data_IF_413488840643
#
_entry.id   IF_413488840643
#
_cell.length_a   1.000
_cell.length_b   1.000
_cell.length_c   1.000
_cell.angle_alpha   90.00
_cell.angle_beta   90.00
_cell.angle_gamma   90.00
#
_symmetry.space_group_name_H-M   'P 1'
#
loop_
_entity.id
_entity.type
_entity.pdbx_description
1 polymer ?
#
# COMPACT_ATOMS: atom_id res chain seq x y z
N UNK A 1 -3.61 26.98 4.72
CA UNK A 1 -2.84 29.13 4.62
C UNK A 1 -4.41 29.86 3.85
N UNK A 2 -4.81 30.84 4.52
CA UNK A 2 -5.44 31.77 3.71
C UNK A 2 -5.41 31.81 2.88
N UNK A 3 -5.95 31.18 1.67
CA UNK A 3 -5.47 32.01 -0.40
C UNK A 3 -5.85 33.17 -0.14
N UNK A 4 -4.97 34.32 -0.70
CA UNK A 4 -5.39 35.28 -1.27
C UNK A 4 -6.53 35.78 -2.20
N UNK A 5 -7.62 36.00 -2.11
CA UNK A 5 -9.05 36.03 -2.83
C UNK A 5 -8.13 36.56 -4.56
N UNK A 6 -8.70 35.68 -5.18
CA UNK A 6 -8.29 35.91 -6.52
C UNK A 6 -9.50 36.62 -7.33
N UNK A 7 -9.13 37.68 -8.49
CA UNK A 7 -10.11 37.89 -9.48
C UNK A 7 -11.05 36.72 -9.90
N UNK A 8 -12.42 37.35 -10.84
CA UNK A 8 -12.88 36.02 -11.08
C UNK A 8 -12.05 35.81 -12.33
N UNK A 9 -11.77 37.07 -13.47
CA UNK A 9 -10.83 36.29 -14.18
C UNK A 9 -9.36 35.38 -14.39
N UNK A 10 -8.62 35.63 -12.90
CA UNK A 10 -8.15 34.69 -12.52
C UNK A 10 -8.44 33.39 -11.94
N UNK A 11 -9.46 33.22 -11.58
CA UNK A 11 -10.16 31.93 -11.59
C UNK A 11 -10.65 31.19 -12.56
N UNK A 12 -11.37 31.81 -13.87
CA UNK A 12 -11.71 31.05 -14.77
C UNK A 12 -10.35 30.84 -15.96
N UNK A 13 -9.22 31.60 -15.39
CA UNK A 13 -8.21 31.30 -15.74
C UNK A 13 -7.67 29.81 -15.12
N UNK A 14 -7.81 29.63 -14.09
CA UNK A 14 -7.16 28.23 -13.26
C UNK A 14 -8.46 27.47 -13.61
N UNK A 15 -9.29 27.46 -13.47
CA UNK A 15 -10.61 26.55 -13.87
C UNK A 15 -10.09 26.10 -15.08
N UNK A 16 -9.66 26.68 -15.99
CA UNK A 16 -9.53 26.76 -17.86
C UNK A 16 -7.82 25.53 -17.89
N UNK A 17 -7.41 25.80 -16.82
CA UNK A 17 -6.06 25.18 -16.57
C UNK A 17 -5.88 23.98 -16.28
N UNK A 18 -7.00 23.95 -14.60
CA UNK A 18 -7.87 23.01 -14.35
C UNK A 18 -8.40 21.19 -15.10
N UNK A 19 -9.38 22.20 -15.98
CA UNK A 19 -10.08 21.29 -16.96
C UNK A 19 -9.02 20.58 -18.13
N UNK A 20 -8.21 21.47 -18.71
CA UNK A 20 -7.10 21.01 -19.93
C UNK A 20 -6.08 19.74 -19.18
N UNK A 21 -5.74 19.53 -17.59
CA UNK A 21 -5.33 19.20 -17.45
C UNK A 21 -5.92 17.74 -16.96
N UNK A 22 -6.99 17.61 -16.32
CA UNK A 22 -8.07 16.62 -16.46
C UNK A 22 -8.51 15.78 -17.79
N UNK A 23 -8.71 16.30 -18.59
CA UNK A 23 -9.21 15.96 -19.91
C UNK A 23 -8.06 15.90 -21.09
N UNK A 24 -6.92 16.43 -20.91
CA UNK A 24 -5.92 15.86 -21.72
C UNK A 24 -4.16 15.70 -20.93
N UNK A 25 -4.37 15.37 -19.63
CA UNK A 25 -3.21 14.72 -19.15
C UNK A 25 -1.73 16.16 -18.82
N UNK A 26 -2.14 17.20 -19.61
CA UNK A 26 -1.03 18.39 -19.54
C UNK A 26 -1.54 19.76 -19.27
N UNK A 27 -1.22 20.54 -18.54
CA UNK A 27 -1.16 21.90 -19.05
C UNK A 27 -1.06 22.65 -20.40
N UNK A 28 -1.98 23.41 -20.57
CA UNK A 28 -2.86 24.18 -21.78
C UNK A 28 -1.63 25.24 -21.80
N UNK A 29 -1.10 25.84 -23.58
CA UNK A 29 -0.51 27.06 -23.98
C UNK A 29 -0.94 27.86 -23.11
N UNK A 30 -0.05 29.13 -23.37
CA UNK A 30 -0.04 30.45 -23.00
C UNK A 30 -1.12 31.05 -24.49
N UNK A 31 -1.12 30.24 -25.42
CA UNK A 31 -2.56 30.36 -26.57
C UNK A 31 -3.47 29.86 -26.30
N UNK A 32 -3.73 29.27 -26.08
CA UNK A 32 -4.93 27.75 -25.66
C UNK A 32 -5.37 28.89 -24.33
N UNK A 33 -5.05 29.38 -23.56
CA UNK A 33 -6.08 29.98 -22.25
C UNK A 33 -6.07 31.14 -22.85
N UNK A 34 -5.34 31.87 -23.69
CA UNK A 34 -5.84 33.35 -24.30
C UNK A 34 -6.94 33.13 -24.93
N UNK A 35 -7.15 32.26 -26.00
CA UNK A 35 -8.47 31.72 -26.69
C UNK A 35 -9.38 31.49 -25.82
N UNK A 36 -9.22 30.78 -24.78
CA UNK A 36 -10.56 30.10 -24.09
C UNK A 36 -10.82 31.05 -23.30
N UNK A 37 -10.44 32.29 -22.66
CA UNK A 37 -10.67 33.04 -21.48
C UNK A 37 -11.14 34.67 -22.43
N UNK A 38 -11.27 34.82 -23.66
CA UNK A 38 -11.04 35.61 -24.66
C UNK A 38 -10.30 36.70 -24.19
N UNK A 39 -8.99 36.86 -23.99
CA UNK A 39 -8.19 38.06 -24.06
C UNK A 39 -7.59 38.15 -25.14
N UNK A 40 -7.13 39.68 -25.22
CA UNK A 40 -6.96 40.37 -26.31
C UNK A 40 -5.40 39.94 -27.02
N UNK A 41 -4.69 39.40 -25.20
CA UNK A 41 -3.10 39.38 -25.64
C UNK A 41 -2.45 38.41 -24.97
N UNK A 42 -1.84 37.61 -25.34
CA UNK A 42 -0.83 36.77 -24.78
C UNK A 42 0.27 37.22 -23.32
N UNK A 43 0.45 38.31 -23.40
CA UNK A 43 0.64 39.40 -22.29
C UNK A 43 -0.14 39.14 -21.09
N UNK A 44 -1.06 39.64 -21.07
CA UNK A 44 -2.44 39.33 -20.47
C UNK A 44 -2.36 38.08 -19.50
N UNK A 45 -2.53 37.45 -20.00
CA UNK A 45 -2.73 35.89 -19.46
C UNK A 45 -1.26 35.86 -19.24
N UNK A 46 0.26 35.95 -19.11
CA UNK A 46 1.64 36.37 -18.60
C UNK A 46 1.46 36.58 -17.47
N UNK A 47 0.46 37.80 -16.88
CA UNK A 47 0.15 38.77 -15.98
C UNK A 47 -0.61 38.62 -14.62
N UNK A 48 -1.88 37.70 -15.45
CA UNK A 48 -2.82 36.70 -14.86
C UNK A 48 -1.86 35.76 -14.13
N UNK A 49 -1.17 34.85 -14.82
CA UNK A 49 -0.49 33.37 -14.53
C UNK A 49 0.73 33.99 -12.93
N UNK A 50 1.65 35.32 -13.62
CA UNK A 50 2.41 35.61 -12.30
C UNK A 50 1.67 36.06 -11.26
N UNK A 51 0.36 36.50 -11.36
CA UNK A 51 -0.28 36.96 -9.77
C UNK A 51 -0.74 35.19 -9.50
N UNK A 52 -1.28 34.56 -10.16
CA UNK A 52 -1.74 33.08 -9.58
C UNK A 52 -0.29 32.50 -8.81
N UNK A 53 1.01 32.53 -8.99
CA UNK A 53 2.32 32.17 -8.87
C UNK A 53 2.25 32.65 -7.67
N UNK A 54 2.46 34.11 -7.28
CA UNK A 54 2.22 35.05 -6.32
C UNK A 54 1.32 34.58 -5.35
N UNK A 55 0.33 33.93 -5.34
CA UNK A 55 -0.73 33.85 -4.78
C UNK A 55 -0.93 32.67 -4.28
N UNK A 56 0.10 31.61 -5.04
CA UNK A 56 0.23 30.58 -4.31
C UNK A 56 -0.76 28.82 -4.77
N UNK A 57 -1.37 29.71 -6.18
CA UNK A 57 -2.30 28.61 -7.03
C UNK A 57 -1.92 27.71 -7.59
N UNK A 58 -0.38 28.68 -8.18
CA UNK A 58 0.37 27.66 -9.32
C UNK A 58 1.62 27.90 -9.15
N UNK A 59 2.58 26.96 -9.48
CA UNK A 59 3.86 26.84 -9.73
C UNK A 59 4.43 26.74 -11.41
N UNK A 60 5.25 27.91 -11.42
CA UNK A 60 5.96 27.00 -13.18
C UNK A 60 7.72 27.00 -13.16
N UNK A 61 7.40 25.91 -14.10
CA UNK A 61 8.52 25.61 -13.71
C UNK A 61 9.67 26.50 -14.85
N UNK A 62 10.53 27.16 -14.76
CA UNK A 62 11.62 28.15 -15.83
C UNK A 62 12.02 27.42 -16.96
N UNK A 63 12.63 26.31 -16.51
CA UNK A 63 13.19 25.31 -17.36
C UNK A 63 12.38 24.32 -18.61
N UNK A 64 11.05 24.75 -18.25
CA UNK A 64 10.01 23.53 -19.41
C UNK A 64 9.07 24.97 -19.62
N UNK A 65 8.36 25.07 -20.90
CA UNK A 65 7.95 25.71 -21.79
C UNK A 65 6.80 25.87 -21.77
N UNK A 66 6.01 24.75 -20.63
CA UNK A 66 4.46 24.46 -20.48
C UNK A 66 4.47 23.38 -19.09
N UNK A 67 5.08 23.48 -18.09
CA UNK A 67 5.36 23.28 -17.04
C UNK A 67 4.61 24.39 -15.80
N UNK A 68 3.18 24.20 -15.95
CA UNK A 68 2.09 24.68 -14.98
C UNK A 68 2.02 23.75 -13.95
N UNK A 69 2.18 23.71 -12.84
CA UNK A 69 1.73 22.83 -11.61
C UNK A 69 0.45 23.56 -10.89
N UNK A 70 -0.45 23.11 -10.69
CA UNK A 70 -1.71 23.43 -9.58
C UNK A 70 -0.98 23.15 -8.40
N UNK A 71 -1.09 24.10 -7.00
CA UNK A 71 -1.03 23.41 -6.04
C UNK A 71 -1.98 23.13 -5.01
N UNK A 72 -3.39 23.34 -5.66
CA UNK A 72 -4.44 23.10 -5.09
C UNK A 72 -4.72 21.64 -4.29
N UNK A 73 -4.92 21.31 -3.47
CA UNK A 73 -4.83 19.60 -2.64
C UNK A 73 -6.40 19.56 -3.41
N UNK A 74 -7.37 20.32 -3.22
CA UNK A 74 -8.72 19.70 -3.76
C UNK A 74 -8.78 19.29 -5.32
N UNK A 75 -8.21 19.93 -6.17
CA UNK A 75 -8.12 19.57 -7.36
C UNK A 75 -6.78 18.40 -7.29
N UNK A 76 -5.85 18.45 -6.62
CA UNK A 76 -4.95 17.07 -6.62
C UNK A 76 -5.86 15.79 -6.34
N UNK A 77 -6.30 15.61 -5.71
CA UNK A 77 -7.45 14.90 -4.50
C UNK A 77 -8.43 14.01 -6.23
N UNK A 78 -9.16 15.24 -6.44
CA UNK A 78 -10.37 15.18 -7.46
C UNK A 78 -9.43 14.66 -8.66
N UNK A 79 -8.45 15.25 -9.29
CA UNK A 79 -7.46 14.49 -10.42
C UNK A 79 -7.40 13.09 -10.27
N UNK A 80 -6.72 12.61 -8.78
CA UNK A 80 -6.46 11.52 -8.35
C UNK A 80 -7.69 10.90 -8.89
N UNK A 81 -8.58 10.85 -8.16
CA UNK A 81 -10.08 10.37 -7.99
C UNK A 81 -10.75 9.84 -9.43
N UNK A 82 -10.49 10.99 -10.45
CA UNK A 82 -10.85 10.83 -12.03
C UNK A 82 -10.21 9.91 -12.65
N UNK A 83 -8.29 10.02 -12.56
CA UNK A 83 -7.89 8.93 -13.12
C UNK A 83 -8.07 7.34 -12.64
N UNK A 84 -9.16 7.50 -11.50
CA UNK A 84 -9.73 6.05 -11.01
C UNK A 84 -8.59 4.90 -9.99
N UNK A 85 -7.85 6.32 -10.03
CA UNK A 85 -6.85 6.08 -8.40
C UNK A 85 -7.65 6.36 -7.37
N UNK A 86 -8.68 5.74 -6.89
CA UNK A 86 -9.37 6.05 -6.03
C UNK A 86 -8.28 6.41 -4.65
N UNK A 87 -8.44 7.14 -3.51
CA UNK A 87 -7.74 7.16 -2.58
C UNK A 87 -7.70 5.18 -1.89
N UNK A 88 -7.05 4.74 -2.81
CA UNK A 88 -6.91 3.33 -1.72
C UNK A 88 -6.64 3.61 -0.71
N UNK A 89 -7.43 3.40 0.92
CA UNK A 89 -6.52 3.54 1.92
C UNK A 89 -5.55 2.68 1.79
N UNK A 90 -4.68 3.41 1.97
CA UNK A 90 -3.24 2.68 2.21
C UNK A 90 -2.62 2.15 3.75
N UNK A 91 -2.65 1.29 4.20
CA UNK A 91 -1.96 0.53 5.24
C UNK A 91 -0.32 0.12 5.15
N UNK A 92 0.27 0.76 6.35
CA UNK A 92 1.75 -0.13 6.65
C UNK A 92 1.94 -1.28 7.20
N UNK A 93 2.11 -2.81 6.32
CA UNK A 93 2.38 -3.33 6.91
C UNK A 93 3.66 -3.94 7.80
N UNK A 94 3.51 -3.68 8.73
CA UNK A 94 5.09 -4.39 9.50
C UNK A 94 5.63 -5.72 8.75
N UNK A 95 7.27 -5.60 8.50
CA UNK A 95 7.94 -6.63 8.19
C UNK A 95 8.89 -7.51 9.33
N UNK A 96 8.20 -8.35 9.54
CA UNK A 96 9.57 -9.03 10.76
C UNK A 96 10.54 -9.80 10.44
N UNK A 97 11.76 -9.57 11.30
CA UNK A 97 12.49 -9.82 11.02
C UNK A 97 12.92 -11.35 11.53
N UNK A 98 12.53 -11.51 12.95
CA UNK A 98 13.40 -12.64 14.06
C UNK A 98 11.81 -12.67 14.45
N UNK A 99 11.25 -13.68 14.80
CA UNK A 99 10.35 -14.12 15.59
C UNK A 99 11.08 -15.06 16.86
N UNK A 100 10.93 -14.29 18.38
CA UNK A 100 11.52 -14.95 19.43
C UNK A 100 10.15 -15.42 20.82
N UNK A 101 10.43 -16.32 20.81
CA UNK A 101 9.48 -16.95 21.83
C UNK A 101 9.79 -15.59 23.42
N UNK A 102 8.37 -15.67 23.65
CA UNK A 102 8.09 -14.92 24.85
C UNK A 102 8.01 -13.22 24.57
N UNK A 103 8.27 -12.90 23.25
CA UNK A 103 7.99 -11.33 23.13
C UNK A 103 7.00 -11.31 22.05
N UNK A 104 6.45 -10.08 22.45
CA UNK A 104 5.21 -10.14 21.58
C UNK A 104 5.74 -9.73 19.81
N UNK A 105 5.03 -10.42 18.66
CA UNK A 105 5.71 -10.86 17.80
C UNK A 105 5.58 -8.81 16.94
N UNK A 106 4.78 -8.31 17.17
CA UNK A 106 4.74 -6.47 16.78
C UNK A 106 5.53 -5.69 17.44
N UNK A 107 6.27 -6.41 18.40
CA UNK A 107 7.18 -5.60 19.14
C UNK A 107 8.19 -4.95 18.39
N UNK A 108 8.14 -3.25 18.77
CA UNK A 108 9.49 -2.38 17.60
C UNK A 108 10.93 -3.07 17.01
N UNK A 109 11.23 -3.69 18.09
CA UNK A 109 12.25 -4.41 18.15
C UNK A 109 12.66 -5.55 16.96
N UNK A 110 11.23 -6.20 16.34
CA UNK A 110 11.08 -7.42 15.69
C UNK A 110 10.95 -6.41 14.01
N UNK A 111 10.34 -5.25 13.98
CA UNK A 111 10.18 -4.76 12.70
C UNK A 111 11.36 -4.67 11.76
N UNK A 112 11.59 -4.65 11.08
CA UNK A 112 12.69 -4.54 9.45
C UNK A 112 12.15 -3.35 8.92
N UNK A 113 11.38 -3.59 8.60
CA UNK A 113 10.46 -2.79 7.69
C UNK A 113 8.74 -2.49 7.38
N UNK A 114 8.54 -1.33 6.67
CA UNK A 114 6.85 -1.90 6.31
C UNK A 114 7.00 -1.64 5.00
N UNK A 115 5.55 -2.58 4.81
CA UNK A 115 5.23 -2.43 3.09
C UNK A 115 3.77 -2.12 2.81
N UNK A 116 3.26 -0.66 2.26
CA UNK A 116 2.51 0.16 2.08
C UNK A 116 1.53 -0.71 1.50
N UNK A 117 0.19 -1.71 1.67
CA UNK A 117 -0.66 -2.06 0.97
C UNK A 117 -1.82 -1.78 0.96
N UNK A 118 -2.82 -1.72 -0.06
CA UNK A 118 -4.09 -1.25 -0.42
C UNK A 118 -5.02 -1.90 0.87
N UNK A 119 -5.75 -0.81 1.60
CA UNK A 119 -6.69 -1.54 2.58
C UNK A 119 -7.36 -3.06 1.94
N UNK A 120 -8.23 -2.57 0.82
CA UNK A 120 -9.31 -3.42 0.01
C UNK A 120 -8.52 -4.59 -0.57
N UNK A 121 -6.98 -5.16 -0.35
CA UNK A 121 -6.32 -6.15 -0.56
C UNK A 121 -6.04 -7.24 0.44
N UNK A 122 -6.64 -6.68 2.03
CA UNK A 122 -6.51 -7.56 3.16
C UNK A 122 -7.88 -8.16 3.35
N UNK A 123 -8.01 -9.14 3.34
CA UNK A 123 -9.21 -10.23 4.12
C UNK A 123 -9.35 -9.58 5.23
N UNK A 124 -10.56 -9.52 5.35
CA UNK A 124 -11.40 -9.17 7.04
C UNK A 124 -11.30 -7.67 7.38
N UNK A 125 -11.14 -6.46 6.14
CA UNK A 125 -10.75 -4.78 6.90
C UNK A 125 -10.32 -4.60 8.33
N UNK A 126 -8.92 -5.49 8.17
CA UNK A 126 -8.39 -4.78 9.74
C UNK A 126 -8.93 -4.93 10.74
N UNK A 127 -9.45 -5.91 11.11
CA UNK A 127 -10.38 -6.08 12.78
C UNK A 127 -9.13 -6.56 13.08
N UNK A 128 -7.98 -7.03 12.58
CA UNK A 128 -6.39 -8.02 13.32
C UNK A 128 -5.58 -7.35 12.92
N UNK A 129 -4.37 -7.39 13.60
CA UNK A 129 -3.40 -7.19 13.02
C UNK A 129 -3.12 -7.75 11.90
N UNK A 130 -1.95 -7.35 11.53
CA UNK A 130 -1.30 -8.22 10.19
C UNK A 130 0.32 -7.83 10.25
N UNK A 131 0.61 -8.66 9.66
CA UNK A 131 2.28 -8.55 9.85
C UNK A 131 2.32 -9.22 8.46
N UNK A 132 3.79 -8.66 7.85
CA UNK A 132 4.74 -9.85 6.90
C UNK A 132 6.29 -10.73 7.57
N UNK A 133 6.20 -11.97 6.86
CA UNK A 133 7.19 -13.13 7.34
C UNK A 133 7.93 -13.12 5.99
N UNK A 134 9.12 -13.15 6.25
CA UNK A 134 10.21 -13.75 5.15
C UNK A 134 10.17 -15.46 5.34
N UNK A 135 9.97 -16.29 3.81
CA UNK A 135 9.48 -17.39 3.93
C UNK A 135 11.28 -17.68 3.40
N UNK A 136 11.86 -19.11 4.72
CA UNK A 136 12.45 -19.26 4.29
C UNK A 136 12.41 -21.40 4.52
N UNK A 137 13.15 -22.16 3.37
CA UNK A 137 12.99 -23.71 3.22
C UNK A 137 12.03 -23.58 2.63
N UNK A 138 11.66 -24.72 2.05
CA UNK A 138 10.72 -25.42 1.22
C UNK A 138 9.46 -26.36 1.41
N UNK A 139 8.93 -26.25 3.06
CA UNK A 139 8.20 -26.89 3.53
C UNK A 139 6.87 -26.42 3.22
N UNK A 140 6.42 -25.79 2.09
CA UNK A 140 5.52 -25.51 1.68
C UNK A 140 5.34 -25.51 0.19
N UNK A 141 6.38 -25.84 -0.74
CA UNK A 141 6.16 -25.84 -2.32
C UNK A 141 4.87 -26.20 -2.75
N UNK A 142 4.04 -27.20 -2.59
CA UNK A 142 2.99 -27.38 -2.86
C UNK A 142 1.73 -27.12 -3.35
N UNK A 143 2.00 -25.63 -2.31
CA UNK A 143 0.78 -24.74 -2.00
C UNK A 143 1.31 -23.50 -2.42
N UNK A 144 2.55 -23.49 -3.63
CA UNK A 144 2.69 -22.76 -4.44
C UNK A 144 3.66 -21.31 -3.53
N UNK A 145 4.15 -21.31 -1.96
CA UNK A 145 4.77 -20.79 -1.28
C UNK A 145 6.28 -21.04 -0.89
N UNK A 146 7.16 -20.55 -2.00
CA UNK A 146 9.04 -20.85 -1.68
C UNK A 146 9.43 -20.34 -0.90
N UNK A 147 10.86 -20.76 -0.73
CA UNK A 147 11.62 -19.67 0.04
C UNK A 147 12.11 -18.34 -0.61
N UNK A 148 11.75 -17.38 0.20
CA UNK A 148 12.21 -15.72 -0.55
C UNK A 148 10.90 -15.05 -0.63
N UNK A 149 9.79 -15.80 -0.42
CA UNK A 149 8.15 -15.24 -0.69
C UNK A 149 8.35 -14.27 0.92
N UNK A 150 7.41 -13.17 0.50
CA UNK A 150 6.93 -12.75 1.63
C UNK A 150 5.37 -13.22 2.13
N UNK A 151 4.88 -13.82 2.89
CA UNK A 151 3.79 -14.08 3.42
C UNK A 151 3.23 -12.94 4.62
N UNK A 152 1.80 -12.39 4.29
CA UNK A 152 1.28 -11.72 4.81
C UNK A 152 0.37 -12.90 6.21
N UNK A 153 0.47 -12.02 7.30
CA UNK A 153 -0.39 -13.04 8.02
C UNK A 153 -1.00 -12.11 8.81
N UNK A 154 -1.90 -12.44 8.94
CA UNK A 154 -3.24 -11.85 10.01
C UNK A 154 -2.85 -12.87 11.63
N UNK A 155 -2.90 -11.97 12.46
CA UNK A 155 -2.69 -12.11 13.77
C UNK A 155 -3.56 -12.88 14.30
N UNK A 156 -3.36 -14.23 14.44
CA UNK A 156 -4.52 -14.58 15.71
C UNK A 156 -3.64 -15.81 16.51
N UNK A 157 -4.43 -15.81 17.63
CA UNK A 157 -4.19 -17.04 18.58
C UNK A 157 -4.98 -18.70 18.30
N UNK A 158 -5.60 -19.07 17.10
CA UNK A 158 -6.66 -20.14 16.98
C UNK A 158 -6.48 -19.85 15.21
N UNK A 159 -6.47 -21.34 14.92
CA UNK A 159 -6.82 -21.90 13.90
C UNK A 159 -7.51 -22.80 13.80
N UNK A 160 -8.65 -23.02 12.20
CA UNK A 160 -9.24 -23.85 11.81
C UNK A 160 -8.53 -25.51 11.13
N UNK A 161 -9.12 -26.44 11.18
CA UNK A 161 -8.67 -27.59 9.95
C UNK A 161 -8.45 -27.20 8.80
N UNK A 162 -7.03 -27.33 8.40
CA UNK A 162 -6.78 -26.81 6.75
C UNK A 162 -6.31 -25.59 6.54
N UNK A 163 -6.44 -24.93 7.65
CA UNK A 163 -5.80 -23.42 7.35
C UNK A 163 -3.97 -23.61 7.40
N UNK A 164 -3.44 -22.24 6.34
CA UNK A 164 -2.01 -22.41 6.43
C UNK A 164 -1.34 -21.53 7.69
N UNK A 165 -0.97 -21.68 8.50
CA UNK A 165 -0.36 -20.82 9.56
C UNK A 165 0.91 -20.79 9.88
N UNK A 166 1.06 -19.19 10.40
CA UNK A 166 2.72 -19.55 11.22
C UNK A 166 2.35 -19.91 13.06
N UNK A 167 3.14 -21.17 13.02
CA UNK A 167 2.81 -21.52 14.64
C UNK A 167 4.38 -21.61 15.41
N UNK A 168 4.50 -20.95 16.67
CA UNK A 168 5.94 -21.27 16.82
C UNK A 168 6.19 -22.83 17.63
N UNK A 169 7.13 -23.41 17.29
CA UNK A 169 7.48 -24.41 17.52
C UNK A 169 8.82 -24.72 17.87
N UNK A 170 9.09 -25.35 19.51
CA UNK A 170 10.46 -24.91 19.93
C UNK A 170 11.61 -24.09 19.75
N UNK A 171 10.84 -22.37 19.84
CA UNK A 171 11.29 -21.24 19.55
C UNK A 171 11.85 -21.00 18.25
N UNK A 172 11.26 -21.93 17.36
CA UNK A 172 11.46 -21.66 15.96
C UNK A 172 9.99 -21.11 14.95
N UNK A 173 9.57 -20.06 14.51
CA UNK A 173 8.30 -19.67 13.85
C UNK A 173 8.53 -20.69 12.63
N UNK A 174 7.69 -21.16 12.42
CA UNK A 174 7.53 -22.28 10.72
C UNK A 174 6.08 -21.93 10.33
N UNK A 175 5.86 -21.97 9.19
CA UNK A 175 4.80 -22.50 8.08
C UNK A 175 4.28 -23.72 7.60
N UNK A 176 2.83 -23.93 8.09
CA UNK A 176 2.08 -25.48 8.09
C UNK A 176 0.80 -25.18 7.87
N UNK A 177 -0.05 -26.19 7.36
CA UNK A 177 -0.85 -27.03 6.98
C UNK A 177 -1.44 -27.08 8.65
N UNK A 178 -2.38 -26.46 9.41
CA UNK A 178 -2.97 -26.94 10.75
C UNK A 178 -3.99 -27.94 10.70
N UNK A 179 -3.53 -29.06 11.73
CA UNK A 179 -5.07 -29.96 11.68
C UNK A 179 -4.78 -30.09 13.22
N UNK A 180 -6.09 -29.71 13.74
CA UNK A 180 -6.43 -30.07 15.25
C UNK A 180 -7.01 -31.49 15.32
N UNK A 181 -6.11 -32.68 15.66
CA UNK A 181 -6.71 -34.16 15.53
C UNK A 181 -7.08 -34.72 17.36
N UNK A 182 -7.56 -35.51 17.36
CA UNK A 182 -8.38 -35.94 18.54
C UNK A 182 -7.65 -35.42 19.96
N UNK A 183 -6.03 -36.33 19.66
CA UNK A 183 -4.89 -36.59 20.91
C UNK A 183 -3.65 -35.87 20.59
N UNK A 184 -3.61 -34.98 19.28
CA UNK A 184 -2.51 -34.10 18.90
C UNK A 184 -2.76 -33.07 17.87
N UNK A 185 -1.73 -32.00 17.79
CA UNK A 185 -2.20 -31.05 16.71
C UNK A 185 -1.24 -31.69 15.82
N UNK A 186 -1.49 -31.93 14.51
CA UNK A 186 -0.74 -32.04 13.26
C UNK A 186 -0.43 -30.65 12.77
N UNK A 187 1.16 -30.37 12.02
CA UNK A 187 1.42 -29.35 11.37
C UNK A 187 2.03 -29.80 9.97
N UNK A 188 1.30 -29.92 8.94
CA UNK A 188 1.31 -30.58 7.91
C UNK A 188 2.37 -29.63 6.97
N UNK A 189 3.29 -30.17 6.41
CA UNK A 189 4.32 -29.48 5.22
C UNK A 189 3.20 -29.78 3.94
N UNK A 190 3.51 -28.91 3.32
CA UNK A 190 3.13 -29.00 1.49
C UNK A 190 4.41 -29.21 0.89
N UNK A 191 4.87 -30.05 1.15
CA UNK A 191 6.10 -31.34 0.08
C UNK A 191 6.41 -32.20 0.87
N UNK A 192 6.02 -33.13 -0.32
CA UNK A 192 5.98 -34.55 -0.13
C UNK A 192 7.37 -35.40 0.39
N UNK A 193 8.34 -34.51 0.59
CA UNK A 193 9.55 -35.06 0.79
C UNK A 193 9.89 -35.21 2.66
N UNK A 194 8.99 -34.34 3.20
CA UNK A 194 9.15 -33.98 4.54
C UNK A 194 7.42 -34.35 5.16
N UNK A 195 8.36 -34.75 6.43
CA UNK A 195 7.33 -35.52 7.58
C UNK A 195 6.35 -34.27 8.12
N UNK A 196 5.04 -34.70 8.63
CA UNK A 196 4.52 -33.74 9.72
C UNK A 196 5.00 -33.80 11.27
N UNK A 197 4.75 -32.32 11.85
CA UNK A 197 5.39 -31.99 13.04
C UNK A 197 4.23 -32.54 13.59
N UNK A 198 4.14 -33.78 14.49
CA UNK A 198 3.33 -33.89 15.50
C UNK A 198 3.80 -33.51 16.83
N UNK A 199 2.76 -32.54 17.39
CA UNK A 199 2.69 -32.38 18.68
C UNK A 199 1.51 -32.72 19.49
N UNK A 200 2.08 -33.43 20.48
CA UNK A 200 0.96 -34.17 21.83
C UNK A 200 -0.05 -33.31 22.31
N UNK A 201 -1.09 -34.12 22.92
CA UNK A 201 -1.58 -33.14 23.82
C UNK A 201 -0.62 -32.89 25.29
N UNK A 202 -0.78 -31.48 25.67
CA UNK A 202 0.02 -31.21 26.66
C UNK A 202 0.85 -30.40 26.37
N UNK A 203 1.62 -30.63 24.97
CA UNK A 203 2.80 -29.77 24.83
C UNK A 203 2.48 -28.26 24.18
N UNK A 204 2.88 -27.31 24.42
CA UNK A 204 2.16 -26.09 24.01
C UNK A 204 3.02 -25.72 22.56
N UNK A 205 2.25 -24.79 21.63
CA UNK A 205 2.32 -24.80 20.28
C UNK A 205 1.39 -23.33 20.55
N UNK A 206 2.36 -22.23 19.97
CA UNK A 206 1.69 -20.81 19.82
C UNK A 206 1.22 -20.41 18.57
N UNK A 207 -0.02 -20.54 18.31
CA UNK A 207 -0.34 -19.62 16.87
C UNK A 207 -0.14 -18.27 16.68
N UNK A 208 0.84 -18.06 16.18
CA UNK A 208 1.06 -16.16 15.66
C UNK A 208 0.25 -16.01 14.62
N UNK A 209 -0.03 -16.67 13.83
CA UNK A 209 -1.47 -15.71 12.83
C UNK A 209 -1.55 -16.99 11.44
N UNK A 210 -2.86 -16.36 10.83
CA UNK A 210 -3.34 -17.26 9.31
C UNK A 210 -2.46 -16.31 8.40
N UNK A 211 -1.64 -17.25 7.71
CA UNK A 211 -1.55 -16.52 6.10
C UNK A 211 -2.52 -16.53 5.75
N UNK A 212 -2.67 -14.73 4.68
CA UNK A 212 -4.04 -14.37 4.26
C UNK A 212 -3.52 -14.38 2.97
N UNK A 213 -2.19 -13.85 2.53
CA UNK A 213 -1.81 -13.55 1.45
C UNK A 213 -0.22 -13.87 1.10
N UNK A 214 0.17 -13.50 0.19
CA UNK A 214 1.77 -13.58 -0.48
C UNK A 214 1.83 -12.86 -1.49
N UNK A 215 3.18 -12.15 -1.58
CA UNK A 215 4.11 -11.35 -1.95
C UNK A 215 5.24 -12.01 -2.90
N UNK A 216 5.46 -11.75 -3.82
CA UNK A 216 6.35 -12.60 -4.54
C UNK A 216 7.35 -11.26 -5.78
N UNK A 217 8.61 -10.66 -5.35
CA UNK A 217 8.93 -10.01 -6.57
C UNK A 217 10.01 -10.37 -7.34
N UNK A 218 10.56 -11.63 -7.09
CA UNK A 218 11.27 -12.09 -8.52
C UNK A 218 10.96 -13.53 -8.67
N UNK A 219 10.32 -13.35 -10.08
CA UNK A 219 10.10 -14.73 -10.47
C UNK A 219 11.28 -14.64 -11.45
N UNK A 220 11.78 -15.70 -10.95
CA UNK A 220 13.23 -16.81 -11.60
C UNK A 220 12.16 -17.73 -12.64
#
# INVERSE_FOLDING_TARGET
MAHDKITAKQQEILDFIKSEIINRGYPPSVRDICEAVHLKSTSSVHSHLESLEKKGFIRKDPTKPRAIEVLDEDFNTSRMDSLGFNQQEMTNIPVIGTVAAGTPILASQNVTNYVPLPLDMIPGKAQNPYFILNVKGDSMINCGIFSGDQIIVEQRSTASNGEIIVAMVNEEATVKRFFKEKDHIRLQPENDSMDPIIIPAGQQVSILGKVVGLLRFNIV
#
